data_IF_409796688719
#
_entry.id   IF_409796688719
#
_cell.length_a   1.000
_cell.length_b   1.000
_cell.length_c   1.000
_cell.angle_alpha   90.00
_cell.angle_beta   90.00
_cell.angle_gamma   90.00
#
_symmetry.space_group_name_H-M   'P 1'
#
loop_
_entity.id
_entity.type
_entity.pdbx_description
1 polymer ?
#
# COMPACT_ATOMS: atom_id res chain seq x y z
N UNK A 1 -18.10 -5.96 -11.21
CA UNK A 1 -18.61 -5.70 -9.71
C UNK A 1 -18.15 -4.50 -10.30
N UNK A 2 -19.03 -3.31 -9.31
CA UNK A 2 -19.09 -1.82 -9.78
C UNK A 2 -18.04 -0.98 -8.31
N UNK A 3 -17.51 -0.35 -8.89
CA UNK A 3 -15.89 0.12 -8.51
C UNK A 3 -16.42 0.19 -6.74
N UNK A 4 -17.83 1.13 -7.07
CA UNK A 4 -18.12 1.41 -5.52
C UNK A 4 -18.73 0.36 -4.75
N UNK A 5 -18.81 -0.37 -5.16
CA UNK A 5 -19.28 -2.02 -4.52
C UNK A 5 -18.17 -2.32 -3.94
N UNK A 6 -16.99 -2.68 -4.78
CA UNK A 6 -15.70 -3.15 -4.08
C UNK A 6 -15.33 -2.43 -3.37
N UNK A 7 -14.97 -1.09 -3.00
CA UNK A 7 -14.82 -0.69 -2.23
C UNK A 7 -15.73 -0.69 -0.97
N UNK A 8 -16.78 -0.58 -1.04
CA UNK A 8 -17.81 -1.11 0.32
C UNK A 8 -17.28 -2.75 1.20
N UNK A 9 -17.40 -2.83 0.35
CA UNK A 9 -16.98 -4.59 0.67
C UNK A 9 -15.82 -4.98 1.15
N UNK A 10 -14.72 -4.23 1.12
CA UNK A 10 -13.53 -3.83 2.23
C UNK A 10 -13.70 -3.92 3.98
N UNK A 11 -12.63 -4.76 4.17
CA UNK A 11 -12.55 -4.71 5.69
C UNK A 11 -12.62 -3.16 5.63
N UNK A 12 -12.75 -2.75 7.34
CA UNK A 12 -13.01 -1.24 7.84
C UNK A 12 -11.11 -0.87 7.87
N UNK A 13 -9.94 -1.82 7.94
CA UNK A 13 -8.93 -1.43 8.33
C UNK A 13 -8.27 -0.57 6.48
N UNK A 14 -8.65 -1.59 5.44
CA UNK A 14 -8.60 -1.36 4.10
C UNK A 14 -8.84 -0.35 3.28
N UNK A 15 -10.24 -0.11 3.90
CA UNK A 15 -11.17 1.11 3.67
C UNK A 15 -10.37 2.44 3.73
N UNK A 16 -10.50 2.33 4.93
CA UNK A 16 -9.56 3.61 5.81
C UNK A 16 -8.23 3.65 5.03
N UNK A 17 -7.61 2.50 4.66
CA UNK A 17 -6.26 2.53 4.06
C UNK A 17 -6.14 3.17 2.59
N UNK A 18 -7.22 2.47 1.81
CA UNK A 18 -7.40 2.93 0.54
C UNK A 18 -7.77 4.00 0.38
N UNK A 19 -8.71 4.75 1.67
CA UNK A 19 -9.29 6.19 1.59
C UNK A 19 -7.58 7.12 1.36
N UNK A 20 -7.04 6.64 2.87
CA UNK A 20 -5.63 7.72 2.36
C UNK A 20 -4.73 7.45 1.75
N UNK A 21 -4.61 6.59 0.80
CA UNK A 21 -3.87 6.15 -0.43
C UNK A 21 -4.71 7.06 -1.48
N UNK A 22 -6.02 7.62 -1.74
CA UNK A 22 -6.44 8.59 -2.73
C UNK A 22 -6.01 9.72 -2.07
N UNK A 23 -6.32 10.30 -1.01
CA UNK A 23 -6.03 11.29 -1.02
C UNK A 23 -4.69 11.67 -0.86
N UNK A 24 -3.59 10.72 -0.94
CA UNK A 24 -2.18 10.98 -0.81
C UNK A 24 -1.83 11.45 -2.28
N UNK A 25 -2.56 10.69 -3.23
CA UNK A 25 -2.69 10.53 -4.44
C UNK A 25 -2.90 11.93 -5.33
N UNK A 26 -4.46 12.59 -4.82
CA UNK A 26 -5.06 13.67 -4.77
C UNK A 26 -3.55 15.34 -4.36
N UNK A 27 -3.59 14.73 -4.01
CA UNK A 27 -2.26 16.05 -3.11
C UNK A 27 -0.78 15.63 -4.08
N UNK A 28 -0.70 14.64 -4.81
CA UNK A 28 0.55 14.60 -5.83
C UNK A 28 1.77 14.36 -4.86
N UNK A 29 1.56 13.21 -3.62
CA UNK A 29 2.24 12.05 -3.34
C UNK A 29 2.50 10.79 -3.53
N UNK A 30 3.38 10.22 -2.93
CA UNK A 30 3.05 8.98 -3.03
C UNK A 30 2.12 8.05 -2.63
N UNK A 31 1.07 7.53 -3.73
CA UNK A 31 -0.28 6.72 -3.46
C UNK A 31 -0.15 5.63 -2.32
N UNK A 32 0.51 6.26 -1.21
CA UNK A 32 0.37 5.28 0.06
C UNK A 32 -0.27 5.40 1.32
N UNK A 33 -1.83 4.82 1.81
CA UNK A 33 -1.96 5.04 2.59
C UNK A 33 -2.04 3.90 3.73
N UNK A 34 -1.69 4.22 5.29
CA UNK A 34 -1.63 3.10 6.24
C UNK A 34 -2.58 3.10 7.54
N UNK A 35 -2.64 2.39 7.72
CA UNK A 35 -3.40 2.04 9.27
C UNK A 35 -3.11 0.99 10.23
N UNK A 36 -3.12 1.10 11.71
CA UNK A 36 -2.89 0.32 12.27
C UNK A 36 -4.31 -0.06 13.53
N UNK A 37 -4.46 -1.09 13.04
CA UNK A 37 -5.88 -1.82 13.49
C UNK A 37 -5.69 -2.98 14.46
N UNK A 38 -7.01 -3.18 15.63
CA UNK A 38 -6.92 -3.99 16.30
C UNK A 38 -7.16 -5.42 16.01
N UNK A 39 -7.28 -6.24 16.89
CA UNK A 39 -8.60 -8.17 15.91
C UNK A 39 -9.74 -7.63 15.79
N UNK A 40 -10.47 -6.79 16.06
CA UNK A 40 -12.20 -6.66 15.78
C UNK A 40 -11.92 -5.52 14.52
N UNK A 41 -10.92 -5.16 14.23
CA UNK A 41 -10.81 -4.00 12.57
C UNK A 41 -10.77 -2.86 13.21
N UNK A 42 -10.63 -2.31 14.25
CA UNK A 42 -11.00 -1.19 14.81
C UNK A 42 -9.27 -0.34 14.49
N UNK A 43 -9.98 0.79 13.77
CA UNK A 43 -8.61 1.26 13.65
C UNK A 43 -7.90 2.47 14.59
N UNK A 44 -7.20 1.97 14.58
CA UNK A 44 -5.55 2.96 16.19
C UNK A 44 -5.00 4.07 15.77
N UNK A 45 -4.77 4.05 14.69
CA UNK A 45 -3.93 5.09 13.83
C UNK A 45 -3.55 5.07 12.59
N UNK A 46 -3.24 5.88 11.64
CA UNK A 46 -3.67 6.26 10.36
C UNK A 46 -2.59 7.33 10.17
N UNK A 47 -1.78 6.87 8.34
CA UNK A 47 -1.11 7.69 8.08
C UNK A 47 -1.07 7.87 6.46
N UNK A 48 -0.95 8.75 5.69
CA UNK A 48 -0.97 8.59 4.49
C UNK A 48 0.70 9.18 4.24
N UNK A 49 0.94 8.71 3.43
CA UNK A 49 2.58 9.34 2.14
C UNK A 49 1.94 11.26 2.12
N UNK A 50 3.31 11.52 3.07
CA UNK A 50 3.50 13.12 2.51
C UNK A 50 4.64 13.72 2.66
N UNK A 51 5.54 12.85 1.72
CA UNK A 51 6.98 13.02 1.23
C UNK A 51 7.53 14.95 0.91
N UNK A 52 6.40 14.77 0.09
CA UNK A 52 6.06 16.33 -0.89
C UNK A 52 5.19 17.19 -0.19
N UNK A 53 4.19 16.92 0.85
CA UNK A 53 3.30 18.00 1.00
C UNK A 53 4.46 19.30 2.13
N UNK A 54 3.61 20.24 2.33
CA UNK A 54 3.92 21.23 3.32
C UNK A 54 4.37 20.58 4.97
N UNK A 55 4.96 21.21 5.76
CA UNK A 55 4.82 20.77 7.05
C UNK A 55 3.38 20.87 7.65
N UNK A 56 3.25 19.70 8.29
CA UNK A 56 1.85 18.95 8.92
C UNK A 56 2.31 18.59 10.57
N UNK A 57 1.32 19.08 11.22
CA UNK A 57 1.03 18.94 12.92
C UNK A 57 0.91 17.37 13.06
N UNK A 58 1.76 16.64 14.07
CA UNK A 58 1.51 15.26 14.47
C UNK A 58 1.71 14.47 13.30
N UNK A 59 2.34 14.70 12.04
CA UNK A 59 2.84 13.67 11.23
C UNK A 59 4.26 14.45 10.09
N UNK A 60 5.17 13.20 9.98
CA UNK A 60 6.17 13.67 9.04
C UNK A 60 5.84 14.27 7.73
N UNK A 61 5.90 15.49 7.01
CA UNK A 61 5.82 15.51 6.16
C UNK A 61 7.11 16.49 5.39
N UNK A 62 6.95 16.74 4.24
CA UNK A 62 8.34 17.36 3.74
C UNK A 62 9.09 16.85 3.97
N UNK A 63 9.35 15.41 3.77
CA UNK A 63 10.73 14.53 4.19
C UNK A 63 10.56 13.22 3.50
N UNK A 64 11.65 12.96 2.85
CA UNK A 64 12.16 11.29 2.79
C UNK A 64 11.62 10.27 3.76
N UNK A 65 11.57 10.55 4.90
CA UNK A 65 10.80 9.74 5.55
C UNK A 65 9.32 9.96 6.24
N UNK A 66 8.22 10.88 5.42
CA UNK A 66 7.06 11.13 5.60
C UNK A 66 6.42 9.86 4.62
N UNK A 67 6.73 8.34 4.77
CA UNK A 67 5.69 7.45 4.35
C UNK A 67 4.85 7.28 5.19
N UNK A 68 3.56 6.70 4.68
CA UNK A 68 2.69 5.97 5.52
C UNK A 68 2.63 5.42 6.58
N UNK A 69 2.94 4.80 6.27
CA UNK A 69 3.35 3.45 7.25
C UNK A 69 4.05 4.24 8.50
N UNK A 70 5.24 5.27 8.46
CA UNK A 70 5.61 5.76 9.36
C UNK A 70 4.67 6.83 10.34
N UNK A 71 4.21 7.59 9.51
CA UNK A 71 3.20 8.16 9.69
C UNK A 71 1.71 7.82 10.61
N UNK A 72 1.08 6.65 10.12
CA UNK A 72 0.54 5.35 10.98
C UNK A 72 1.34 5.24 12.87
N UNK A 73 2.24 4.85 12.33
CA UNK A 73 3.51 4.30 13.86
C UNK A 73 3.41 5.65 14.70
N UNK A 74 4.00 6.96 14.37
CA UNK A 74 4.47 8.28 14.78
C UNK A 74 3.16 8.23 15.93
N UNK A 75 2.24 7.92 15.65
CA UNK A 75 1.05 8.04 16.63
C UNK A 75 0.97 7.03 17.94
N UNK A 76 1.76 6.15 18.13
CA UNK A 76 1.73 5.00 18.70
C UNK A 76 2.79 5.85 19.96
N UNK A 77 2.23 5.22 21.36
CA UNK A 77 2.95 5.76 22.72
C UNK A 77 4.16 4.47 23.06
N UNK A 78 4.99 5.54 22.99
CA UNK A 78 6.45 4.17 23.60
C UNK A 78 5.94 3.48 24.62
N UNK A 79 4.62 3.77 25.44
CA UNK A 79 5.06 2.83 26.84
C UNK A 79 4.30 1.44 26.77
N UNK A 80 4.03 0.93 25.59
CA UNK A 80 3.45 -0.24 25.26
C UNK A 80 4.36 -0.91 24.03
N UNK A 81 3.94 -2.16 24.39
CA UNK A 81 4.59 -3.13 22.92
C UNK A 81 2.88 -3.12 22.23
N UNK A 82 2.83 -3.43 20.69
CA UNK A 82 1.73 -3.68 19.83
C UNK A 82 1.32 -4.67 19.55
N UNK A 83 1.69 -6.12 19.72
CA UNK A 83 1.46 -7.04 19.65
C UNK A 83 -0.13 -7.64 19.18
N UNK A 84 -0.53 -6.58 19.76
CA UNK A 84 -2.50 -7.00 19.24
C UNK A 84 -2.69 -6.00 18.28
N UNK A 85 -1.81 -5.83 17.56
CA UNK A 85 -1.89 -4.97 16.30
C UNK A 85 -1.38 -5.18 14.84
N UNK A 86 -2.56 -5.08 14.11
CA UNK A 86 -1.94 -5.18 12.65
C UNK A 86 -1.79 -3.99 12.00
N UNK A 87 -0.65 -3.78 10.99
CA UNK A 87 -0.88 -3.26 10.38
C UNK A 87 -1.07 -3.26 9.13
N UNK A 88 -2.17 -2.02 8.16
CA UNK A 88 -2.24 -2.71 6.96
C UNK A 88 -1.52 -1.05 5.85
N UNK A 89 -1.14 -1.51 5.01
CA UNK A 89 -0.72 -0.72 4.19
C UNK A 89 -1.09 -1.22 3.06
N UNK A 90 -1.30 -0.41 2.17
CA UNK A 90 -1.57 -0.47 0.31
C UNK A 90 -0.69 -1.11 -0.53
N UNK A 91 -0.24 -0.78 -0.37
CA UNK A 91 1.79 -1.27 -0.91
C UNK A 91 2.46 -2.03 -0.28
N UNK A 92 3.21 -3.11 -0.90
CA UNK A 92 4.65 -3.45 -0.07
C UNK A 92 5.38 -2.84 0.69
N UNK A 93 5.43 -2.99 2.01
CA UNK A 93 6.57 -1.90 2.79
C UNK A 93 8.00 -1.87 2.17
N UNK A 94 8.50 -1.09 2.07
CA UNK A 94 9.94 -0.56 2.17
C UNK A 94 11.01 -1.35 3.06
N UNK A 95 12.38 -0.78 3.38
CA UNK A 95 12.84 -1.37 4.26
C UNK A 95 12.85 -0.95 5.45
N UNK A 96 12.33 0.64 5.47
CA UNK A 96 11.74 1.44 6.50
C UNK A 96 11.16 0.97 7.13
N UNK A 97 9.98 0.77 6.35
CA UNK A 97 8.48 0.41 7.17
C UNK A 97 8.38 -0.59 7.38
N UNK A 98 9.10 -2.00 7.45
CA UNK A 98 9.43 -3.08 7.42
C UNK A 98 9.72 -2.62 8.93
N UNK A 99 11.17 -2.07 8.61
CA UNK A 99 12.22 -2.51 10.00
C UNK A 99 11.17 -1.65 11.21
N UNK A 100 10.40 -0.50 10.87
CA UNK A 100 9.46 0.02 12.01
C UNK A 100 8.40 -0.50 12.81
N UNK A 101 8.13 -1.11 11.62
CA UNK A 101 6.52 -2.48 12.45
C UNK A 101 7.18 -3.19 13.12
N UNK A 102 8.73 -4.30 12.65
CA UNK A 102 9.14 -4.78 13.63
C UNK A 102 9.36 -3.65 14.98
N UNK A 103 10.33 -2.78 15.18
CA UNK A 103 10.82 -1.65 16.16
C UNK A 103 9.00 -1.45 17.32
N UNK A 104 8.16 -1.21 16.15
CA UNK A 104 7.14 -0.66 17.33
C UNK A 104 6.36 -1.95 17.55
N UNK A 105 6.74 -3.42 17.39
CA UNK A 105 6.90 -4.62 18.10
C UNK A 105 5.11 -4.82 17.43
N UNK A 106 5.06 -4.46 16.38
CA UNK A 106 3.44 -5.31 16.20
C UNK A 106 3.22 -6.77 15.63
N UNK A 107 2.05 -7.32 16.02
CA UNK A 107 1.62 -8.77 15.74
C UNK A 107 1.66 -9.03 14.46
N UNK A 108 1.20 -8.11 13.72
CA UNK A 108 0.84 -8.33 12.60
C UNK A 108 1.25 -7.02 10.85
N UNK A 109 1.43 -7.32 10.00
CA UNK A 109 1.68 -6.58 8.82
C UNK A 109 0.96 -6.94 7.75
N UNK A 110 0.02 -6.46 6.70
CA UNK A 110 -0.25 -6.84 5.97
C UNK A 110 -0.69 -5.53 4.30
N UNK A 111 -0.17 -6.01 3.24
CA UNK A 111 -0.24 -5.02 2.41
C UNK A 111 -0.88 -5.58 1.28
N UNK A 112 -1.15 -4.72 0.13
CA UNK A 112 -2.46 -4.92 -0.86
C UNK A 112 -2.03 -5.42 -1.87
N UNK A 113 -0.82 -4.42 -2.42
CA UNK A 113 -0.37 -4.02 -3.47
C UNK A 113 1.12 -4.39 -3.54
N UNK A 114 1.93 -5.55 -4.47
CA UNK A 114 3.47 -5.42 -4.66
C UNK A 114 4.27 -4.32 -5.15
N UNK A 115 5.74 -4.38 -4.89
CA UNK A 115 6.31 -3.24 -4.98
C UNK A 115 7.29 -3.92 -5.23
N UNK A 116 7.46 -4.76 -6.70
CA UNK A 116 8.94 -5.17 -7.34
C UNK A 116 10.36 -4.60 -6.36
N UNK A 117 10.32 -3.16 -6.94
CA UNK A 117 11.50 -2.26 -6.81
C UNK A 117 12.05 -1.63 -5.68
N UNK A 118 10.46 -1.29 -4.86
CA UNK A 118 10.90 -0.81 -2.87
C UNK A 118 10.74 -1.45 -2.00
N UNK A 119 9.65 -2.92 -2.72
CA UNK A 119 9.14 -3.51 -1.41
C UNK A 119 10.15 -4.48 -0.75
N UNK A 120 10.18 -4.90 0.85
CA UNK A 120 11.23 -5.42 1.20
C UNK A 120 10.72 -6.58 2.32
N UNK A 121 9.82 -7.08 1.85
CA UNK A 121 8.47 -8.14 2.40
C UNK A 121 9.84 -9.24 1.73
N UNK A 122 10.53 -10.61 2.93
CA UNK A 122 11.12 -11.64 2.44
C UNK A 122 12.74 -11.55 2.06
N UNK A 123 12.95 -9.90 2.26
CA UNK A 123 14.57 -9.29 1.83
C UNK A 123 15.21 -8.87 2.99
N UNK A 124 14.21 -8.18 4.08
CA UNK A 124 14.95 -7.95 4.96
C UNK A 124 15.51 -9.63 6.26
N UNK A 125 17.04 -9.15 6.21
CA UNK A 125 17.40 -10.27 7.16
C UNK A 125 16.87 -10.19 9.11
N UNK A 126 16.47 -10.85 9.39
CA UNK A 126 16.13 -10.87 10.65
C UNK A 126 16.87 -10.98 11.85
N UNK A 127 17.22 -9.91 12.36
CA UNK A 127 17.64 -9.34 13.46
C UNK A 127 17.52 -10.73 14.39
N UNK A 128 17.96 -10.74 15.78
CA UNK A 128 17.68 -11.30 17.11
C UNK A 128 16.62 -10.83 17.49
N UNK A 129 16.47 -9.51 17.86
CA UNK A 129 14.85 -9.46 18.12
C UNK A 129 13.98 -9.49 17.15
N UNK A 130 14.11 -9.33 16.18
CA UNK A 130 13.26 -10.22 15.20
C UNK A 130 12.60 -11.59 15.51
N UNK A 131 13.37 -11.62 15.62
CA UNK A 131 13.58 -13.21 15.66
C UNK A 131 12.52 -14.32 16.86
N UNK A 132 12.35 -12.86 17.65
CA UNK A 132 12.40 -13.06 19.46
C UNK A 132 10.88 -12.49 18.87
N UNK A 133 10.62 -11.64 18.27
CA UNK A 133 9.42 -10.77 18.19
C UNK A 133 8.98 -10.64 16.81
N UNK A 134 8.70 -12.20 16.41
CA UNK A 134 8.01 -12.07 14.82
C UNK A 134 6.61 -11.42 14.46
N UNK A 135 7.18 -10.74 13.45
CA UNK A 135 6.03 -9.96 12.81
C UNK A 135 5.22 -10.84 11.67
N UNK A 136 3.90 -11.02 11.73
CA UNK A 136 3.17 -11.87 10.95
C UNK A 136 3.01 -11.18 9.34
N UNK A 137 3.32 -11.60 8.45
CA UNK A 137 3.38 -10.36 7.54
C UNK A 137 2.55 -11.42 6.23
N UNK A 138 1.46 -10.91 5.78
CA UNK A 138 0.28 -11.42 5.11
C UNK A 138 0.28 -10.44 3.36
N UNK A 139 0.57 -10.66 2.21
CA UNK A 139 0.54 -9.96 0.92
C UNK A 139 0.43 -10.64 -0.37
N UNK A 140 0.53 -10.23 -1.38
CA UNK A 140 -0.23 -9.05 -1.83
C UNK A 140 -1.62 -9.84 -1.82
N UNK A 141 -2.61 -8.32 -2.09
CA UNK A 141 -3.89 -9.13 -2.08
C UNK A 141 -4.30 -9.66 -3.53
N UNK A 142 -4.99 -10.86 -4.02
CA UNK A 142 -5.26 -10.80 -5.25
C UNK A 142 -6.24 -9.63 -5.83
N UNK A 143 -6.21 -10.24 -7.44
CA UNK A 143 -7.11 -9.10 -8.13
C UNK A 143 -7.04 -7.49 -7.88
N UNK A 144 -7.85 -7.31 -8.47
CA UNK A 144 -8.24 -5.48 -8.38
C UNK A 144 -7.61 -4.97 -7.45
N UNK A 145 -7.94 -5.22 -6.18
CA UNK A 145 -7.52 -5.19 -4.52
C UNK A 145 -6.04 -5.17 -4.98
N UNK A 146 -5.51 -5.91 -5.08
CA UNK A 146 -4.06 -5.82 -5.20
C UNK A 146 -3.36 -5.00 -5.74
N UNK A 147 -4.17 -4.80 -7.41
CA UNK A 147 -3.48 -4.22 -8.26
C UNK A 147 -3.60 -3.05 -8.55
N UNK A 148 -4.74 -2.08 -8.32
CA UNK A 148 -5.00 -1.01 -7.99
C UNK A 148 -3.60 -0.17 -7.26
N UNK A 149 -3.05 -0.35 -6.58
CA UNK A 149 -2.13 0.16 -5.67
C UNK A 149 -0.72 0.19 -6.13
N UNK A 150 -0.50 -1.02 -6.93
CA UNK A 150 0.24 -0.84 -7.92
C UNK A 150 0.43 -0.50 -9.08
N UNK A 151 -0.46 -0.35 -9.79
CA UNK A 151 -0.59 1.00 -10.75
C UNK A 151 -0.90 2.17 -10.71
N UNK A 152 -1.32 2.29 -9.61
CA UNK A 152 -1.74 4.24 -8.93
C UNK A 152 0.08 4.75 -8.61
N UNK A 153 1.04 4.01 -8.04
CA UNK A 153 2.52 4.19 -7.39
C UNK A 153 3.11 4.18 -8.59
N UNK A 154 2.74 3.25 -9.82
CA UNK A 154 3.87 3.75 -11.34
C UNK A 154 3.29 4.37 -12.02
N UNK A 155 1.78 4.98 -11.91
CA UNK A 155 1.35 6.24 -12.54
C UNK A 155 1.67 7.56 -11.90
N UNK A 156 1.71 7.49 -10.50
CA UNK A 156 2.11 9.00 -10.06
C UNK A 156 3.99 8.49 -10.11
N UNK A 157 4.70 7.34 -10.43
CA UNK A 157 6.39 7.60 -11.17
C UNK A 157 6.19 8.00 -12.12
N UNK A 158 5.52 7.80 -13.47
CA UNK A 158 5.05 7.96 -14.86
C UNK A 158 5.28 9.33 -14.63
N UNK A 159 4.24 10.36 -13.81
CA UNK A 159 3.88 11.61 -13.67
C UNK A 159 4.67 12.14 -13.66
N UNK A 160 5.62 12.42 -12.15
CA UNK A 160 6.06 13.18 -11.54
C UNK A 160 7.87 12.63 -11.60
N UNK A 161 8.37 11.63 -12.26
CA UNK A 161 9.54 11.30 -12.31
C UNK A 161 9.76 10.07 -13.57
N UNK A 162 8.76 10.45 -14.63
CA UNK A 162 8.86 9.85 -15.92
C UNK A 162 10.26 8.67 -16.43
N UNK A 163 11.58 9.61 -15.96
CA UNK A 163 12.76 9.05 -16.30
C UNK A 163 13.66 8.20 -15.22
N UNK A 164 12.29 8.28 -13.99
CA UNK A 164 13.07 7.33 -12.81
C UNK A 164 13.73 5.68 -13.27
N UNK A 165 14.57 5.36 -12.14
CA UNK A 165 14.84 4.11 -12.25
C UNK A 165 13.96 3.16 -12.22
N UNK A 166 12.28 3.29 -11.24
CA UNK A 166 11.21 2.69 -11.13
C UNK A 166 10.76 2.51 -12.94
N UNK A 167 10.62 3.39 -13.43
CA UNK A 167 9.98 3.64 -14.87
C UNK A 167 11.07 2.47 -15.28
N UNK A 168 12.37 2.64 -15.72
CA UNK A 168 13.31 1.76 -15.99
C UNK A 168 12.90 0.94 -15.88
N UNK A 169 12.31 0.12 -14.79
CA UNK A 169 12.63 -1.16 -14.20
C UNK A 169 11.70 -2.17 -14.86
N UNK A 170 10.14 -1.02 -14.68
CA UNK A 170 8.97 -1.57 -15.30
C UNK A 170 9.11 -1.51 -16.93
N UNK A 171 9.16 -0.70 -17.80
CA UNK A 171 9.64 -0.75 -19.44
C UNK A 171 10.60 -1.80 -19.50
N UNK A 172 11.62 -2.58 -19.10
CA UNK A 172 11.99 -3.95 -19.03
C UNK A 172 11.67 -5.71 -18.78
N UNK A 173 10.58 -5.21 -17.51
CA UNK A 173 10.35 -6.57 -16.48
C UNK A 173 8.69 -6.46 -17.02
N UNK A 174 7.88 -5.55 -16.95
CA UNK A 174 6.63 -5.64 -16.73
C UNK A 174 5.85 -4.74 -17.53
N UNK A 175 6.46 -4.30 -18.87
CA UNK A 175 5.93 -3.05 -19.51
C UNK A 175 3.87 -3.29 -19.77
N UNK A 176 3.84 -4.44 -19.45
CA UNK A 176 2.17 -4.27 -19.49
C UNK A 176 1.28 -3.67 -18.52
N UNK A 177 2.01 -3.97 -17.14
CA UNK A 177 1.86 -2.69 -16.43
C UNK A 177 1.39 -1.56 -16.43
N UNK A 178 2.98 -1.10 -16.99
CA UNK A 178 3.40 0.19 -17.25
C UNK A 178 2.11 0.47 -18.43
N UNK A 179 1.59 -0.17 -19.43
CA UNK A 179 1.03 0.59 -20.42
C UNK A 179 -0.76 1.11 -19.69
N UNK A 180 -1.08 -0.15 -18.43
CA UNK A 180 -2.53 0.07 -17.86
C UNK A 180 -1.85 1.04 -16.79
N UNK A 181 -1.41 1.30 -15.91
CA UNK A 181 -1.08 2.52 -15.19
C UNK A 181 -1.20 3.71 -16.22
N UNK A 182 -0.58 3.54 -17.08
CA UNK A 182 -0.98 5.04 -18.07
C UNK A 182 -2.38 5.47 -18.28
N UNK A 183 -3.57 4.30 -18.26
CA UNK A 183 -4.94 4.39 -18.65
C UNK A 183 -5.83 5.20 -17.44
N UNK A 184 -4.71 4.97 -16.35
CA UNK A 184 -5.45 5.91 -14.92
C UNK A 184 -4.79 7.28 -15.20
N UNK A 185 -5.98 8.41 -14.91
CA UNK A 185 -5.83 9.60 -15.16
C UNK A 185 -4.79 9.94 -14.23
N UNK A 186 -4.00 11.18 -14.40
CA UNK A 186 -2.78 11.27 -13.61
C UNK A 186 -3.11 12.36 -12.35
N UNK A 187 -2.46 12.66 -11.40
CA UNK A 187 -3.33 13.15 -9.79
C UNK A 187 -3.96 14.23 -9.85
N UNK A 188 -3.69 15.30 -10.91
CA UNK A 188 -4.84 16.55 -11.23
C UNK A 188 -5.77 16.46 -12.24
N UNK A 189 -6.10 15.48 -12.25
CA UNK A 189 -6.92 15.04 -13.59
C UNK A 189 -8.00 13.97 -12.83
N UNK A 190 -7.73 13.39 -11.52
CA UNK A 190 -8.35 12.06 -11.01
C UNK A 190 -9.53 12.35 -10.04
N UNK A 191 -10.73 11.60 -10.41
CA UNK A 191 -12.05 11.69 -9.96
C UNK A 191 -12.35 11.15 -8.61
N UNK A 192 -12.44 10.00 -8.81
CA UNK A 192 -12.70 9.36 -7.53
C UNK A 192 -11.72 8.11 -7.58
N UNK A 193 -11.54 7.62 -5.78
CA UNK A 193 -11.20 6.01 -5.97
C UNK A 193 -12.12 4.93 -6.51
N UNK A 194 -13.43 5.25 -6.69
CA UNK A 194 -14.27 4.51 -7.24
C UNK A 194 -14.55 4.41 -8.33
N UNK A 195 -14.03 5.20 -9.21
CA UNK A 195 -14.18 5.24 -10.68
C UNK A 195 -12.11 4.68 -10.97
N UNK A 196 -11.21 4.56 -10.17
CA UNK A 196 -10.12 4.22 -10.08
C UNK A 196 -10.50 2.67 -10.05
N UNK A 197 -11.46 1.93 -8.80
CA UNK A 197 -11.60 0.71 -9.34
C UNK A 197 -12.10 0.18 -10.11
N UNK A 198 -13.26 0.25 -10.29
CA UNK A 198 -13.67 0.48 -11.76
C UNK A 198 -12.83 0.66 -13.02
N UNK A 199 -12.16 1.33 -12.88
CA UNK A 199 -11.37 1.16 -14.32
C UNK A 199 -10.97 -0.18 -14.15
N UNK A 200 -9.98 -0.79 -12.66
CA UNK A 200 -8.86 -1.48 -13.10
C UNK A 200 -9.62 -2.80 -13.00
N UNK A 201 -11.02 -2.84 -12.38
CA UNK A 201 -11.48 -3.88 -12.55
C UNK A 201 -11.93 -4.45 -14.05
N UNK A 202 -12.51 -3.19 -14.91
CA UNK A 202 -12.67 -3.72 -16.28
C UNK A 202 -11.24 -3.51 -17.12
N UNK A 203 -10.06 -3.75 -16.49
CA UNK A 203 -8.92 -4.45 -16.77
C UNK A 203 -8.59 -5.49 -16.92
N UNK A 204 -8.57 -5.78 -15.72
CA UNK A 204 -8.78 -7.12 -15.27
C UNK A 204 -9.34 -8.25 -16.30
N UNK A 205 -9.25 -9.23 -16.94
CA UNK A 205 -9.99 -10.49 -17.02
C UNK A 205 -10.36 -10.88 -16.23
N UNK A 206 -12.02 -11.10 -16.41
CA UNK A 206 -12.56 -12.34 -15.50
C UNK A 206 -11.63 -13.94 -15.45
N UNK A 207 -10.59 -14.13 -14.63
CA UNK A 207 -9.96 -14.99 -14.01
C UNK A 207 -11.26 -16.30 -14.30
N UNK A 208 -11.65 -16.68 -16.16
CA UNK A 208 -12.14 -17.49 -16.07
C UNK A 208 -11.95 -18.84 -15.41
N UNK A 209 -12.94 -19.48 -14.45
CA UNK A 209 -13.01 -20.27 -13.77
C UNK A 209 -12.46 -21.39 -13.78
N UNK A 210 -10.54 -21.89 -13.94
CA UNK A 210 -9.98 -22.50 -14.76
C UNK A 210 -10.03 -23.93 -13.49
N UNK A 211 -11.15 -24.90 -14.00
CA UNK A 211 -11.37 -25.76 -13.10
C UNK A 211 -10.34 -27.00 -12.79
N UNK A 212 -10.49 -27.40 -11.43
CA UNK A 212 -10.56 -28.86 -10.87
C UNK A 212 -8.89 -29.19 -10.31
N UNK A 213 -9.49 -30.02 -9.14
CA UNK A 213 -7.92 -30.61 -8.56
C UNK A 213 -7.16 -31.66 -9.56
N UNK A 214 -5.83 -31.34 -10.14
CA UNK A 214 -5.00 -32.22 -10.42
C UNK A 214 -4.76 -33.34 -9.81
N UNK A 215 -5.60 -34.49 -9.32
CA UNK A 215 -5.39 -35.48 -8.68
C UNK A 215 -4.14 -36.18 -9.78
N UNK A 216 -2.91 -36.05 -8.74
CA UNK A 216 -2.12 -37.15 -9.13
C UNK A 216 -1.26 -36.98 -7.74
#
# INVERSE_FOLDING_TARGET
MDGAVAQEELEPPWREAFSLMWEAYLAGTIPVGAVAADADGTVVSRGRNRIFDAPHDGQLAGTRLGHAEINALVGLSAERAYGDLTLYTVLEPCHLCLAAATTARLGGLRYAGADPYGGAVGKLLPSEDMRVHPLEVEGPLPGPIGLLPELLHLRHMLWRIPDSHVAALYRRSRPDLLDLARLLPAPPDATTLADAFALVISLTPCAGRRGGPATV
#
